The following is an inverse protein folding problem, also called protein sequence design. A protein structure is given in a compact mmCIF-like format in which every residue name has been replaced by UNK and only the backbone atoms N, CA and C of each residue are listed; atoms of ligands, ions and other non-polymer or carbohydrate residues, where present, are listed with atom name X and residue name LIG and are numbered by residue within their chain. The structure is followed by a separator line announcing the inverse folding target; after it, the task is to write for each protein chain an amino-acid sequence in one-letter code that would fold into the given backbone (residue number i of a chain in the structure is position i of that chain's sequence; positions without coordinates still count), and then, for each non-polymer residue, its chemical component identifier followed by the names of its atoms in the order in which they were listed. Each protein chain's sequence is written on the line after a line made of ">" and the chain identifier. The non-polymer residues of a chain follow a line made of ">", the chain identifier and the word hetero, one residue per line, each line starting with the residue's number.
data_IF_751606259547
#
_entry.id   IF_751606259547
#
_cell.length_a   1.000
_cell.length_b   1.000
_cell.length_c   1.000
_cell.angle_alpha   90.00
_cell.angle_beta   90.00
_cell.angle_gamma   90.00
#
_symmetry.space_group_name_H-M   'P 1'
#
loop_
_entity.id
_entity.type
_entity.pdbx_description
1 polymer ?
#
# COMPACT_ATOMS: atom_id res chain seq x y z
N UNK A 1 33.67 52.40 -21.11
CA UNK A 1 33.65 50.95 -22.56
C UNK A 1 33.86 49.75 -21.73
N UNK A 2 33.05 48.62 -21.55
CA UNK A 2 32.54 47.27 -20.82
C UNK A 2 31.67 47.71 -19.76
N UNK A 3 29.74 47.26 -20.59
CA UNK A 3 29.68 45.97 -20.72
C UNK A 3 29.32 44.88 -19.45
N UNK A 4 27.71 45.37 -19.17
CA UNK A 4 26.69 44.37 -18.47
C UNK A 4 26.90 44.16 -16.82
N UNK A 5 25.81 44.47 -15.97
CA UNK A 5 26.07 43.48 -14.60
C UNK A 5 25.95 42.14 -14.32
N UNK A 6 26.73 41.69 -13.11
CA UNK A 6 26.41 40.05 -12.63
C UNK A 6 24.82 40.26 -12.39
N UNK A 7 23.88 39.46 -12.61
CA UNK A 7 22.41 39.13 -12.42
C UNK A 7 22.47 37.44 -12.64
N UNK A 8 23.32 36.50 -11.96
CA UNK A 8 23.32 35.56 -11.98
C UNK A 8 21.44 35.24 -11.51
N UNK A 9 20.28 35.11 -12.01
CA UNK A 9 19.14 34.42 -11.63
C UNK A 9 19.49 32.52 -11.74
N UNK A 10 19.44 32.17 -10.53
CA UNK A 10 19.42 30.62 -11.05
C UNK A 10 18.17 29.95 -11.58
N UNK A 11 17.98 30.15 -12.76
CA UNK A 11 16.67 29.59 -13.02
C UNK A 11 16.58 27.98 -12.25
N UNK A 12 15.44 27.74 -11.36
CA UNK A 12 15.03 26.38 -10.96
C UNK A 12 14.30 26.00 -12.55
N UNK A 13 15.16 24.80 -13.01
CA UNK A 13 14.50 24.40 -14.45
C UNK A 13 13.02 23.74 -13.71
N UNK A 14 12.27 24.30 -14.80
CA UNK A 14 10.66 24.01 -14.39
C UNK A 14 11.09 22.14 -14.84
N UNK A 15 10.75 21.48 -13.34
CA UNK A 15 9.93 20.79 -13.96
C UNK A 15 8.91 19.95 -15.49
N UNK A 16 9.06 19.17 -16.18
CA UNK A 16 8.08 18.97 -17.28
C UNK A 16 6.77 18.73 -16.43
N UNK A 17 5.63 19.45 -16.34
CA UNK A 17 4.80 19.08 -16.11
C UNK A 17 3.84 17.89 -16.80
N UNK A 18 3.32 16.59 -15.93
CA UNK A 18 2.66 15.90 -16.89
C UNK A 18 1.46 16.69 -17.30
N UNK A 19 1.32 16.75 -18.65
CA UNK A 19 0.29 17.46 -19.77
C UNK A 19 -0.35 15.44 -20.00
N UNK A 20 -0.80 14.50 -18.89
CA UNK A 20 -2.19 14.04 -20.24
C UNK A 20 -3.08 13.30 -18.84
N UNK A 21 -4.65 14.40 -19.21
CA UNK A 21 -5.66 14.07 -18.51
C UNK A 21 -5.70 12.37 -18.80
N UNK A 22 -5.49 11.33 -17.92
CA UNK A 22 -5.75 10.29 -18.07
C UNK A 22 -7.43 10.27 -17.44
N UNK A 23 -8.26 9.44 -18.28
CA UNK A 23 -10.18 9.55 -17.41
C UNK A 23 -9.39 8.26 -16.97
N UNK A 24 -10.11 7.69 -15.24
CA UNK A 24 -9.91 6.69 -14.54
C UNK A 24 -10.27 5.81 -14.87
N UNK A 25 -9.71 5.10 -16.30
CA UNK A 25 -9.91 3.28 -16.75
C UNK A 25 -9.14 2.92 -15.69
N UNK A 26 -9.37 2.14 -14.73
CA UNK A 26 -9.03 0.94 -14.07
C UNK A 26 -8.38 0.07 -15.43
N UNK A 27 -7.21 -0.21 -14.99
CA UNK A 27 -6.39 -0.65 -15.97
C UNK A 27 -6.57 -2.23 -16.07
N UNK A 28 -6.72 -2.95 -17.09
CA UNK A 28 -7.06 -4.28 -17.48
C UNK A 28 -6.37 -5.24 -16.11
N UNK A 29 -4.87 -4.97 -16.51
CA UNK A 29 -4.45 -5.42 -15.45
C UNK A 29 -4.10 -5.52 -14.08
N UNK A 30 -4.60 -4.27 -13.57
CA UNK A 30 -4.64 -4.07 -12.18
C UNK A 30 -5.94 -4.81 -11.16
N UNK A 31 -6.85 -4.92 -12.72
CA UNK A 31 -8.37 -5.09 -12.06
C UNK A 31 -8.13 -6.66 -12.42
N UNK A 32 -7.14 -7.22 -12.99
CA UNK A 32 -7.42 -8.82 -12.96
C UNK A 32 -6.57 -8.99 -11.73
N UNK A 33 -5.92 -8.39 -11.50
CA UNK A 33 -4.45 -8.89 -10.06
C UNK A 33 -5.85 -8.82 -9.47
N UNK A 34 -6.36 -7.84 -8.95
CA UNK A 34 -7.34 -7.54 -7.96
C UNK A 34 -8.31 -8.36 -7.50
N UNK A 35 -9.10 -9.05 -8.96
CA UNK A 35 -10.01 -10.44 -9.13
C UNK A 35 -9.52 -11.68 -8.73
N UNK A 36 -7.86 -11.74 -9.03
CA UNK A 36 -7.31 -13.48 -9.01
C UNK A 36 -7.21 -13.15 -7.52
N UNK A 37 -6.26 -11.99 -6.50
CA UNK A 37 -6.16 -12.08 -5.46
C UNK A 37 -7.28 -12.18 -4.44
N UNK A 38 -8.23 -11.28 -4.62
CA UNK A 38 -9.77 -12.39 -4.03
C UNK A 38 -10.26 -13.11 -3.71
N UNK A 39 -10.63 -13.79 -5.03
CA UNK A 39 -10.46 -15.40 -5.16
C UNK A 39 -9.29 -16.38 -4.65
N UNK A 40 -8.55 -16.06 -4.56
CA UNK A 40 -7.01 -16.91 -3.65
C UNK A 40 -7.60 -16.04 -2.16
N UNK A 41 -7.84 -15.70 -2.13
CA UNK A 41 -8.13 -14.63 -0.40
C UNK A 41 -9.28 -15.80 0.07
N UNK A 42 -10.39 -15.39 -1.00
CA UNK A 42 -11.72 -16.00 -0.14
C UNK A 42 -11.66 -17.91 -0.52
N UNK A 43 -11.01 -18.26 -0.96
CA UNK A 43 -10.50 -19.39 -1.38
C UNK A 43 -9.87 -20.23 0.06
N UNK A 44 -9.05 -19.17 0.56
CA UNK A 44 -8.33 -19.72 2.21
C UNK A 44 -8.67 -19.49 2.78
N UNK A 45 -8.64 -20.75 3.85
CA UNK A 45 -9.24 -20.41 5.35
C UNK A 45 -8.86 -19.32 6.01
N UNK A 46 -6.83 -19.55 5.81
CA UNK A 46 -5.91 -18.64 6.75
C UNK A 46 -6.02 -17.16 6.11
N UNK A 47 -6.36 -17.28 5.08
CA UNK A 47 -6.35 -15.64 4.62
C UNK A 47 -7.72 -14.76 4.71
N UNK A 48 -8.80 -15.54 4.91
CA UNK A 48 -10.48 -14.97 5.39
C UNK A 48 -10.17 -14.70 6.55
N UNK A 49 -9.37 -15.30 7.52
CA UNK A 49 -9.50 -15.07 8.73
C UNK A 49 -8.38 -13.86 9.22
N UNK A 50 -7.20 -13.71 8.48
CA UNK A 50 -6.53 -13.00 8.57
C UNK A 50 -7.05 -11.41 8.19
N UNK A 51 -7.92 -11.14 7.10
CA UNK A 51 -8.70 -9.96 6.68
C UNK A 51 -9.96 -9.82 7.84
N UNK A 52 -10.42 -10.66 8.53
CA UNK A 52 -11.61 -10.49 9.11
C UNK A 52 -10.50 -9.70 11.09
N UNK A 53 -11.21 -8.11 10.92
CA UNK A 53 -11.00 -7.60 11.45
C UNK A 53 -12.14 -7.39 12.38
N UNK A 54 -12.75 -7.86 13.08
CA UNK A 54 -14.19 -7.97 13.68
C UNK A 54 -13.97 -7.75 14.99
N UNK A 55 -12.47 -7.88 15.40
CA UNK A 55 -12.16 -7.83 16.68
C UNK A 55 -11.02 -6.47 17.03
N UNK A 56 -10.98 -5.68 15.72
CA UNK A 56 -10.07 -4.50 16.09
C UNK A 56 -11.03 -3.34 15.97
N UNK A 57 -10.80 -2.70 16.87
CA UNK A 57 -11.39 -1.00 17.13
C UNK A 57 -10.60 -0.05 16.16
N UNK A 58 -11.65 0.77 15.33
CA UNK A 58 -10.62 1.98 14.58
C UNK A 58 -9.15 2.78 15.24
N UNK A 59 -9.63 2.46 16.76
CA UNK A 59 -7.81 3.36 17.35
C UNK A 59 -7.08 2.21 17.36
N UNK A 60 -7.36 1.20 17.52
CA UNK A 60 -6.35 0.12 17.65
C UNK A 60 -5.87 -0.10 16.38
N UNK A 61 -6.43 -0.12 15.19
CA UNK A 61 -5.53 -0.15 13.80
C UNK A 61 -4.90 1.00 13.44
N UNK A 62 -5.77 2.43 14.30
CA UNK A 62 -4.61 3.44 13.78
C UNK A 62 -3.54 3.56 14.69
N UNK A 63 -3.52 3.01 15.69
CA UNK A 63 -2.40 3.21 16.65
C UNK A 63 -1.32 1.92 16.14
N UNK A 64 -1.78 0.85 15.28
CA UNK A 64 -0.80 -0.42 14.84
C UNK A 64 -0.28 0.56 13.71
N UNK A 65 -1.20 0.87 12.77
CA UNK A 65 -0.45 1.52 11.68
C UNK A 65 0.30 2.22 11.99
N UNK A 66 0.26 3.46 12.43
CA UNK A 66 1.00 4.62 13.10
C UNK A 66 2.33 3.95 13.60
N UNK A 67 2.43 2.80 14.60
CA UNK A 67 3.52 1.75 15.38
C UNK A 67 4.52 1.61 14.40
N UNK A 68 3.52 0.57 13.64
CA UNK A 68 4.66 -0.43 12.51
C UNK A 68 5.15 0.47 11.38
N UNK A 69 4.21 1.54 10.46
CA UNK A 69 4.77 2.61 9.56
C UNK A 69 5.85 3.25 10.33
N UNK A 70 6.62 3.73 11.28
CA UNK A 70 6.66 4.39 11.76
C UNK A 70 8.00 3.65 12.07
N UNK A 71 8.22 2.42 12.63
CA UNK A 71 9.16 1.97 13.00
C UNK A 71 10.20 1.17 11.39
N UNK A 72 9.55 0.46 10.80
CA UNK A 72 9.61 -0.33 8.98
C UNK A 72 10.46 1.41 8.77
N UNK A 73 9.97 2.66 8.70
CA UNK A 73 10.61 3.65 8.23
C UNK A 73 11.88 4.49 8.80
N UNK A 74 11.56 3.82 10.91
CA UNK A 74 13.13 4.19 11.19
C UNK A 74 14.05 3.57 11.03
N UNK A 75 13.79 2.17 11.15
CA UNK A 75 14.82 0.71 10.70
C UNK A 75 15.47 1.11 8.89
N UNK A 76 14.68 1.45 8.07
CA UNK A 76 15.08 1.67 6.86
C UNK A 76 16.04 2.99 6.71
N UNK A 77 15.84 3.71 8.07
CA UNK A 77 16.46 5.43 7.81
C UNK A 77 15.95 6.15 7.35
N UNK A 78 14.63 6.54 7.09
CA UNK A 78 13.66 7.41 6.51
C UNK A 78 13.78 8.68 7.57
N UNK A 79 13.96 10.05 6.98
CA UNK A 79 14.07 11.28 7.54
C UNK A 79 13.62 11.80 8.14
N UNK A 80 11.98 11.48 8.00
CA UNK A 80 10.48 11.66 8.51
C UNK A 80 9.15 10.38 9.02
N UNK A 81 10.02 9.34 9.13
CA UNK A 81 9.54 8.54 9.75
C UNK A 81 7.91 8.22 10.32
N UNK A 82 7.81 9.17 11.40
CA UNK A 82 6.30 10.14 12.14
C UNK A 82 5.42 10.54 11.21
N UNK A 83 6.35 11.46 10.17
CA UNK A 83 5.48 11.89 9.05
C UNK A 83 4.30 11.24 8.44
N UNK A 84 4.93 9.74 7.37
CA UNK A 84 4.91 8.90 6.60
C UNK A 84 3.21 8.29 7.89
N UNK A 85 3.60 7.69 8.81
CA UNK A 85 3.21 7.02 9.97
C UNK A 85 1.68 7.98 10.04
N UNK A 86 1.62 9.05 10.07
CA UNK A 86 0.75 9.99 10.12
C UNK A 86 -0.08 10.19 8.79
N UNK A 87 0.19 9.81 7.89
CA UNK A 87 -0.03 9.99 6.32
C UNK A 87 -1.41 8.59 6.62
N UNK A 88 -0.68 6.89 6.77
CA UNK A 88 -0.74 6.30 6.96
C UNK A 88 -2.13 5.98 7.62
N UNK A 89 -1.99 6.27 8.67
CA UNK A 89 -3.51 5.76 9.89
C UNK A 89 -4.15 7.23 10.05
N UNK A 90 -3.84 8.37 9.80
CA UNK A 90 -4.84 9.52 10.28
C UNK A 90 -6.57 8.97 9.48
N UNK A 91 -6.25 8.51 8.00
CA UNK A 91 -7.85 8.23 7.83
C UNK A 91 -8.55 6.99 8.28
N UNK A 92 -7.96 6.36 9.21
CA UNK A 92 -8.36 5.26 9.80
C UNK A 92 -9.94 5.22 10.51
N UNK A 93 -9.77 6.06 11.79
CA UNK A 93 -10.51 6.18 12.77
C UNK A 93 -11.85 6.83 11.37
N UNK A 94 -11.98 7.71 10.44
CA UNK A 94 -13.03 7.93 10.20
C UNK A 94 -13.71 7.02 8.74
N UNK A 95 -13.26 6.04 8.07
CA UNK A 95 -13.90 5.19 7.28
C UNK A 95 -13.77 3.87 7.77
N UNK A 96 -13.37 3.66 9.55
CA UNK A 96 -13.59 2.32 9.85
C UNK A 96 -14.47 1.51 9.49
N UNK A 97 -15.73 2.23 9.95
CA UNK A 97 -16.91 0.74 9.82
C UNK A 97 -17.08 0.78 8.27
N UNK A 98 -16.33 1.04 7.27
CA UNK A 98 -16.32 0.81 5.58
C UNK A 98 -15.06 -0.23 5.47
N UNK A 99 -14.52 -0.49 6.15
CA UNK A 99 -12.96 -1.37 6.27
C UNK A 99 -13.64 -3.34 6.45
N UNK A 100 -15.23 -3.43 5.95
CA UNK A 100 -15.49 -4.64 5.74
C UNK A 100 -14.42 -5.86 5.36
N UNK A 101 -14.02 -7.07 5.62
CA UNK A 101 -13.27 -7.90 4.75
C UNK A 101 -13.08 -7.42 3.30
N UNK A 102 -14.17 -7.72 3.12
CA UNK A 102 -13.97 -7.27 1.45
C UNK A 102 -13.36 -6.08 0.69
N UNK A 103 -13.46 -4.98 1.75
CA UNK A 103 -13.13 -3.94 1.29
C UNK A 103 -11.81 -3.59 1.66
N UNK A 104 -11.06 -4.08 2.87
CA UNK A 104 -9.72 -4.56 3.47
C UNK A 104 -8.91 -5.07 2.28
N UNK A 105 -9.66 -6.48 1.87
CA UNK A 105 -8.76 -7.24 0.42
C UNK A 105 -8.70 -6.23 -0.70
N UNK A 106 -9.40 -5.70 -1.57
CA UNK A 106 -9.54 -4.51 -1.99
C UNK A 106 -8.68 -3.47 -1.90
N UNK A 107 -8.71 -2.81 -1.16
CA UNK A 107 -7.16 -1.64 -0.39
C UNK A 107 -5.86 -2.48 -0.55
N UNK A 108 -5.58 -3.62 -0.04
CA UNK A 108 -4.45 -3.86 -0.14
C UNK A 108 -3.77 -4.32 -1.39
N UNK A 109 -4.83 -4.81 -1.87
CA UNK A 109 -4.59 -5.63 -3.46
C UNK A 109 -4.72 -4.49 -4.25
N UNK A 110 -5.22 -3.36 -4.54
CA UNK A 110 -5.31 -1.99 -5.22
C UNK A 110 -3.88 -1.57 -4.80
N UNK A 111 -3.80 -1.14 -3.94
CA UNK A 111 -2.14 -0.71 -3.07
C UNK A 111 -1.41 -1.00 -4.10
N UNK A 112 -1.10 -2.68 -3.88
CA UNK A 112 -0.14 -3.41 -4.82
C UNK A 112 -0.12 -3.62 -6.23
N UNK A 113 -1.09 -3.42 -6.63
CA UNK A 113 -1.39 -3.23 -7.95
C UNK A 113 -0.79 -2.52 -8.84
N UNK A 114 -1.07 -0.98 -8.53
CA UNK A 114 -1.01 0.45 -8.67
C UNK A 114 0.32 0.57 -8.60
N UNK A 115 0.44 0.31 -7.31
CA UNK A 115 2.34 0.76 -7.19
C UNK A 115 3.33 -0.54 -8.42
N UNK A 116 3.06 -1.56 -8.60
CA UNK A 116 3.40 -2.24 -9.59
C UNK A 116 3.35 -2.01 -10.87
N UNK A 117 1.94 -1.57 -11.14
CA UNK A 117 2.02 -0.73 -12.37
C UNK A 117 2.27 0.60 -12.42
N UNK A 118 2.98 1.56 -11.65
CA UNK A 118 3.58 2.36 -11.96
C UNK A 118 4.86 2.48 -12.01
N UNK A 119 5.34 1.45 -11.20
CA UNK A 119 7.15 0.54 -11.38
C UNK A 119 6.88 0.13 -12.33
N UNK A 120 6.29 -0.45 -13.66
CA UNK A 120 6.10 -1.07 -14.66
C UNK A 120 6.16 -2.64 -14.68
N UNK A 121 6.13 -3.15 -13.14
CA UNK A 121 6.21 -4.74 -13.07
C UNK A 121 5.26 -5.26 -13.41
N UNK A 122 3.84 -4.25 -13.07
CA UNK A 122 2.41 -5.56 -13.54
C UNK A 122 1.70 -5.24 -14.83
N UNK A 123 2.16 -6.45 -16.00
CA UNK A 123 1.53 -6.67 -17.10
C UNK A 123 0.20 -7.10 -16.90
N UNK A 124 -0.45 -7.45 -17.98
CA UNK A 124 -1.73 -7.82 -18.16
C UNK A 124 -1.22 -9.36 -18.29
N UNK A 125 -0.67 -10.01 -18.58
CA UNK A 125 -0.05 -11.34 -18.71
C UNK A 125 0.44 -12.04 -17.30
N UNK A 126 1.06 -10.87 -16.38
CA UNK A 126 1.73 -11.53 -15.01
C UNK A 126 0.84 -10.90 -13.93
N UNK A 127 -0.32 -10.23 -14.18
CA UNK A 127 -1.74 -10.48 -13.01
C UNK A 127 -1.64 -11.75 -12.49
N UNK A 128 -2.75 -12.13 -12.91
CA UNK A 128 -2.74 -13.40 -11.92
C UNK A 128 -1.36 -14.29 -10.97
N UNK A 129 -0.82 -14.56 -11.94
CA UNK A 129 0.63 -14.98 -11.36
C UNK A 129 1.00 -14.07 -9.91
N UNK A 130 0.96 -12.83 -10.40
CA UNK A 130 1.42 -11.95 -9.24
C UNK A 130 0.89 -11.63 -8.17
N UNK A 131 -0.64 -11.84 -8.31
CA UNK A 131 -1.72 -11.94 -7.31
C UNK A 131 -1.75 -13.01 -6.69
N UNK A 132 -1.44 -14.51 -7.14
CA UNK A 132 -1.34 -15.41 -6.85
C UNK A 132 -0.01 -15.50 -6.21
N UNK A 133 1.14 -15.14 -6.09
CA UNK A 133 2.54 -14.82 -5.68
C UNK A 133 1.86 -14.10 -4.25
N UNK A 134 1.34 -12.95 -4.25
CA UNK A 134 0.81 -11.85 -3.50
C UNK A 134 0.31 -12.72 -2.32
N UNK A 135 -0.56 -13.58 -2.83
CA UNK A 135 -1.62 -14.35 -1.72
C UNK A 135 -0.69 -15.43 -0.94
N UNK A 136 -0.03 -16.03 -1.71
CA UNK A 136 0.80 -17.05 -0.76
C UNK A 136 2.00 -16.58 0.18
N UNK A 137 2.68 -15.55 -0.36
CA UNK A 137 3.98 -14.36 0.87
C UNK A 137 2.98 -14.69 1.80
N UNK A 138 1.23 -13.75 1.63
CA UNK A 138 0.92 -13.39 3.09
C UNK A 138 0.17 -14.34 3.74
N UNK A 139 -0.12 -15.73 3.16
CA UNK A 139 -0.31 -16.88 3.54
C UNK A 139 0.65 -17.52 4.56
N UNK A 140 1.81 -17.43 3.60
CA UNK A 140 3.22 -18.05 4.86
C UNK A 140 3.60 -17.34 5.77
N UNK A 141 2.93 -15.80 5.84
CA UNK A 141 3.41 -14.64 7.27
C UNK A 141 1.91 -15.02 8.26
N UNK A 142 0.74 -14.99 7.38
CA UNK A 142 -0.19 -15.24 8.43
C UNK A 142 -0.13 -16.80 9.43
N UNK A 143 0.31 -18.03 8.64
CA UNK A 143 0.47 -18.71 9.22
C UNK A 143 1.37 -19.16 9.96
N UNK A 144 2.28 -18.06 10.41
CA UNK A 144 3.67 -18.06 11.21
C UNK A 144 3.44 -16.40 12.32
N UNK A 145 2.66 -16.01 11.87
CA UNK A 145 2.27 -14.43 12.92
C UNK A 145 0.98 -14.46 13.36
N UNK A 146 -0.24 -14.74 12.92
CA UNK A 146 -1.33 -15.00 13.08
C UNK A 146 -1.53 -15.97 14.53
N UNK A 147 -1.94 -15.43 15.80
CA UNK A 147 -2.20 -15.66 16.94
C UNK A 147 -3.62 -15.75 17.12
N UNK A 148 -4.19 -16.85 17.74
CA UNK A 148 -6.03 -16.42 18.43
C UNK A 148 -5.89 -16.30 19.46
N UNK A 149 -6.70 -15.30 18.95
CA UNK A 149 -7.78 -13.76 19.51
C UNK A 149 -6.21 -12.80 19.85
N UNK A 150 -5.59 -12.81 18.86
CA UNK A 150 -4.52 -11.04 18.55
C UNK A 150 -5.12 -10.59 17.76
N UNK A 151 -5.88 -9.36 17.72
CA UNK A 151 -5.93 -8.65 16.02
C UNK A 151 -4.80 -7.90 15.81
N UNK A 152 -4.10 -7.87 16.68
CA UNK A 152 -3.09 -6.73 16.37
C UNK A 152 -2.05 -7.89 15.37
N UNK A 153 -1.52 -9.13 15.97
CA UNK A 153 -0.97 -10.55 14.77
C UNK A 153 -1.88 -10.58 13.41
N UNK A 154 -2.96 -10.30 13.52
CA UNK A 154 -3.59 -10.55 12.24
C UNK A 154 -3.31 -8.97 10.86
N UNK A 155 -2.94 -7.94 12.08
CA UNK A 155 -2.68 -6.48 10.97
C UNK A 155 -1.32 -6.53 10.61
N UNK A 156 -0.72 -7.07 11.77
CA UNK A 156 1.17 -7.58 11.33
C UNK A 156 1.35 -8.51 10.17
N UNK A 157 0.65 -9.34 9.99
CA UNK A 157 0.39 -10.52 8.91
C UNK A 157 0.10 -9.76 7.80
N UNK A 158 -0.70 -8.78 7.53
CA UNK A 158 -1.20 -8.26 6.39
C UNK A 158 0.11 -6.82 6.32
N UNK A 159 0.49 -6.57 6.99
CA UNK A 159 1.62 -5.92 6.49
C UNK A 159 3.05 -5.83 6.71
N UNK A 160 2.91 -7.02 7.36
CA UNK A 160 4.30 -7.72 6.78
C UNK A 160 4.65 -8.67 5.50
N UNK A 161 2.91 -9.22 5.25
CA UNK A 161 3.12 -9.90 3.85
C UNK A 161 2.83 -9.38 2.48
N UNK A 162 2.27 -7.70 2.79
CA UNK A 162 2.62 -6.47 1.71
C UNK A 162 3.92 -6.45 2.07
N UNK A 163 5.03 -6.32 3.03
CA UNK A 163 5.84 -5.87 2.71
C UNK A 163 7.13 -6.67 1.92
N UNK A 164 6.66 -8.13 2.33
CA UNK A 164 7.79 -9.31 2.34
C UNK A 164 7.20 -9.47 0.33
N UNK A 165 5.94 -9.36 -0.12
CA UNK A 165 6.00 -9.25 -1.08
C UNK A 165 6.28 -8.51 -2.10
N UNK A 166 6.30 -7.00 -1.68
CA UNK A 166 7.25 -5.81 -3.02
C UNK A 166 8.62 -6.51 -2.05
N UNK A 167 9.45 -6.66 -1.14
CA UNK A 167 10.63 -7.20 -0.94
C UNK A 167 10.91 -8.31 -1.97
N UNK A 168 10.34 -9.17 -2.11
CA UNK A 168 10.47 -10.61 -3.18
C UNK A 168 10.46 -9.83 -4.21
N UNK A 169 9.97 -8.71 -5.13
CA UNK A 169 9.74 -8.48 -6.44
C UNK A 169 11.25 -7.28 -6.34
N UNK A 170 11.79 -7.13 -5.38
CA UNK A 170 12.66 -6.05 -5.30
C UNK A 170 12.44 -4.28 -5.23
N UNK A 171 10.69 -4.06 -5.10
CA UNK A 171 10.36 -2.95 -5.24
C UNK A 171 10.70 -2.50 -3.90
N UNK A 172 10.77 -2.82 -2.53
CA UNK A 172 11.08 -2.28 -0.88
C UNK A 172 12.49 -1.67 -1.12
N UNK A 173 12.37 -0.83 -1.77
CA UNK A 173 13.76 0.42 -2.20
C UNK A 173 13.67 1.90 -1.22
N UNK A 174 14.06 2.45 -0.52
CA UNK A 174 14.05 3.49 0.21
C UNK A 174 13.49 4.66 -0.55
N UNK A 175 13.76 5.01 -2.18
CA UNK A 175 13.25 5.79 -2.85
C UNK A 175 11.75 5.38 -2.86
N UNK A 176 11.10 3.85 -3.15
CA UNK A 176 9.83 3.78 -3.40
C UNK A 176 8.84 3.70 -2.57
N UNK A 177 9.40 3.25 -1.09
CA UNK A 177 8.42 3.35 0.50
C UNK A 177 7.73 4.93 0.69
N UNK A 178 8.08 6.20 0.36
CA UNK A 178 7.36 6.94 0.45
C UNK A 178 6.02 6.95 -0.28
N UNK A 179 6.34 6.27 -1.77
CA UNK A 179 5.22 5.80 -2.89
C UNK A 179 4.34 4.94 -2.49
N UNK A 180 4.76 3.48 -1.77
CA UNK A 180 4.03 2.70 -1.45
C UNK A 180 2.97 3.16 -0.22
N UNK A 181 3.93 4.07 0.62
CA UNK A 181 2.70 4.39 1.87
C UNK A 181 1.76 5.29 1.35
N UNK A 182 2.31 6.11 0.47
CA UNK A 182 0.97 6.71 -0.37
C UNK A 182 -0.22 6.13 -0.90
N UNK A 183 0.41 5.36 -1.76
CA UNK A 183 -0.79 4.68 -2.59
C UNK A 183 -1.56 3.91 -1.72
N UNK A 184 -1.35 3.19 -0.37
CA UNK A 184 -2.28 2.65 0.50
C UNK A 184 -2.60 3.75 1.05
N UNK A 185 -2.50 4.79 1.33
CA UNK A 185 -3.15 6.16 1.89
C UNK A 185 -4.43 6.54 1.35
N UNK A 186 -4.00 6.45 -0.11
CA UNK A 186 -4.12 7.06 -1.64
C UNK A 186 -6.07 5.92 -1.24
N UNK A 187 -5.74 4.32 -1.19
CA UNK A 187 -6.75 3.48 -1.54
C UNK A 187 -7.72 3.68 -0.08
N UNK A 188 -6.81 3.89 1.16
CA UNK A 188 -7.97 3.72 2.33
C UNK A 188 -8.72 5.17 2.14
N UNK A 189 -8.40 6.14 1.81
CA UNK A 189 -9.14 7.56 1.35
C UNK A 189 -10.24 7.34 0.26
N UNK A 190 -10.16 6.26 -0.76
CA UNK A 190 -10.68 5.98 -1.89
C UNK A 190 -11.84 5.23 -0.97
N UNK A 191 -11.64 4.21 -0.19
CA UNK A 191 -12.48 3.31 0.38
C UNK A 191 -13.98 4.45 1.50
N UNK A 192 -13.52 5.73 1.93
CA UNK A 192 -14.24 6.46 2.18
C UNK A 192 -15.42 6.53 1.58
N UNK A 193 -15.20 6.82 0.20
CA UNK A 193 -16.09 7.92 -0.89
C UNK A 193 -16.63 6.65 -1.79
N UNK A 194 -16.06 5.77 -2.42
CA UNK A 194 -16.56 4.44 -3.22
C UNK A 194 -17.43 3.35 -3.03
N UNK A 195 -17.98 3.30 -1.10
CA UNK A 195 -18.86 2.36 -1.13
C UNK A 195 -19.49 3.18 0.39
#
# INVERSE_FOLDING_TARGET
>A
MLTYPFGYAVEISAFPEPSVKASPLIRPCVKNFVSAFTDCVESSEVLTNVFDISLTTPKDFQTFMYEYVAEKASLFGFQSPTKLADIASKEIPACFDKLIPTTMIRIFANAVARFLFEEGVLHDEDADALAFGYANVLEDDAKRIVQVDNPKSKLQALCDGFADFLNSLGQLTPDKKDRISICFAKEVKLARNKF
#
